data_IF_560065711773
#
_entry.id   IF_560065711773
#
_cell.length_a   1.000
_cell.length_b   1.000
_cell.length_c   1.000
_cell.angle_alpha   90.00
_cell.angle_beta   90.00
_cell.angle_gamma   90.00
#
_symmetry.space_group_name_H-M   'P 1'
#
loop_
_entity.id
_entity.type
_entity.pdbx_description
1 polymer ?
#
# COMPACT_ATOMS: atom_id res chain seq x y z
N UNK A 1 23.06 1.86 14.98
CA UNK A 1 22.61 3.46 13.93
C UNK A 1 21.69 4.30 14.70
N UNK A 2 21.44 5.80 15.32
CA UNK A 2 20.14 6.12 15.37
C UNK A 2 19.40 6.22 14.44
N UNK A 3 18.04 6.05 14.43
CA UNK A 3 17.02 5.70 12.83
C UNK A 3 17.33 7.94 12.78
N UNK A 4 17.58 8.44 11.43
CA UNK A 4 17.34 9.86 11.36
C UNK A 4 16.55 9.79 10.08
N UNK A 5 16.24 9.00 9.79
CA UNK A 5 14.88 9.33 8.32
C UNK A 5 14.02 8.21 8.30
N UNK A 6 12.63 8.10 8.25
CA UNK A 6 11.74 7.36 7.84
C UNK A 6 11.17 7.64 6.49
N UNK A 7 11.10 6.95 5.47
CA UNK A 7 10.32 6.88 4.36
C UNK A 7 8.94 5.71 3.99
N UNK A 8 7.89 6.71 3.80
CA UNK A 8 6.47 5.46 3.88
C UNK A 8 6.03 6.01 2.30
N UNK A 9 5.79 4.62 2.03
CA UNK A 9 5.28 4.83 0.35
C UNK A 9 3.86 3.64 0.19
N UNK A 10 2.94 4.19 -0.79
CA UNK A 10 2.00 3.13 -1.13
C UNK A 10 2.14 2.58 -2.24
N UNK A 11 1.60 1.12 -2.23
CA UNK A 11 1.49 0.64 -3.87
C UNK A 11 0.55 -0.18 -4.03
N UNK A 12 0.35 -0.61 -5.45
CA UNK A 12 -0.11 -1.28 -6.19
C UNK A 12 -1.83 -0.68 -6.04
N UNK A 13 -2.84 -1.62 -6.47
CA UNK A 13 -4.11 -1.09 -6.36
C UNK A 13 -4.57 -0.33 -4.50
N UNK A 14 -5.57 0.27 -4.53
CA UNK A 14 -6.30 1.09 -3.58
C UNK A 14 -6.77 -0.45 -2.70
N UNK A 15 -7.16 -0.11 -1.55
CA UNK A 15 -7.63 -0.51 -0.25
C UNK A 15 -8.15 -0.19 1.18
N UNK A 16 -9.19 0.10 1.07
CA UNK A 16 -9.56 0.82 2.34
C UNK A 16 -8.78 0.76 3.33
N UNK A 17 -8.01 1.63 3.65
CA UNK A 17 -6.88 1.35 4.87
C UNK A 17 -5.46 2.42 4.32
N UNK A 18 -5.55 2.88 3.22
CA UNK A 18 -4.04 3.46 3.12
C UNK A 18 -3.77 4.79 3.46
N UNK A 19 -5.30 5.66 3.34
CA UNK A 19 -5.29 6.75 3.67
C UNK A 19 -4.86 6.95 5.52
N UNK A 20 -5.67 5.89 6.20
CA UNK A 20 -5.37 5.60 7.67
C UNK A 20 -3.84 5.01 8.38
N UNK A 21 -3.27 4.64 7.61
CA UNK A 21 -1.86 3.59 7.53
C UNK A 21 -1.19 4.48 7.48
N UNK A 22 -0.90 5.53 6.53
CA UNK A 22 0.19 6.98 6.69
C UNK A 22 -0.60 7.57 7.63
N UNK A 23 -1.52 7.62 8.20
CA UNK A 23 -1.89 8.99 9.52
C UNK A 23 -1.61 8.16 10.63
N UNK A 24 -1.59 7.25 10.46
CA UNK A 24 -1.31 6.55 11.89
C UNK A 24 -0.08 5.80 12.27
N UNK A 25 1.25 5.80 10.98
CA UNK A 25 2.02 6.12 11.17
C UNK A 25 2.90 7.44 11.66
N UNK A 26 2.54 8.22 10.40
CA UNK A 26 3.06 9.65 10.73
C UNK A 26 2.58 10.16 12.33
N UNK A 27 1.27 10.01 13.13
CA UNK A 27 1.04 10.10 14.20
C UNK A 27 2.02 9.59 15.43
N UNK A 28 2.05 7.87 15.10
CA UNK A 28 2.74 6.98 16.14
C UNK A 28 4.46 7.31 16.30
N UNK A 29 5.02 7.93 14.94
CA UNK A 29 6.21 8.38 15.03
C UNK A 29 6.50 10.03 15.47
N UNK A 30 5.03 10.79 15.50
CA UNK A 30 5.48 12.30 16.30
C UNK A 30 5.82 11.50 17.82
N UNK A 31 4.77 10.63 18.24
CA UNK A 31 5.04 10.47 19.42
C UNK A 31 5.91 9.65 20.35
N UNK A 32 6.12 9.28 19.26
CA UNK A 32 8.05 8.03 19.94
C UNK A 32 9.30 8.36 19.57
N UNK A 33 8.89 9.72 18.46
CA UNK A 33 10.52 9.75 17.60
C UNK A 33 10.54 10.92 16.92
N UNK A 34 10.02 12.01 17.70
CA UNK A 34 9.58 13.39 17.04
C UNK A 34 10.88 13.85 16.39
N UNK A 35 11.63 13.57 16.83
CA UNK A 35 13.18 14.13 16.01
C UNK A 35 13.72 13.28 14.76
N UNK A 36 12.92 12.45 14.48
CA UNK A 36 13.11 11.41 12.97
C UNK A 36 12.40 12.32 12.32
N UNK A 37 13.02 12.22 10.82
CA UNK A 37 12.61 13.25 9.71
C UNK A 37 11.54 12.26 9.15
N UNK A 38 10.25 12.06 8.52
CA UNK A 38 9.39 11.38 7.71
C UNK A 38 9.37 12.17 6.45
N UNK A 39 9.35 11.65 5.35
CA UNK A 39 8.93 11.69 4.00
C UNK A 39 8.31 10.56 3.18
N UNK A 40 7.77 11.02 2.47
CA UNK A 40 6.75 10.08 1.48
C UNK A 40 6.86 10.29 0.44
N UNK A 41 7.62 8.65 -0.32
CA UNK A 41 7.42 8.63 -1.74
C UNK A 41 5.85 8.93 -2.46
N UNK A 42 6.04 9.62 -3.24
CA UNK A 42 4.62 9.94 -3.92
C UNK A 42 4.43 9.03 -5.10
N UNK A 43 3.21 8.14 -5.28
CA UNK A 43 2.54 7.38 -6.01
C UNK A 43 3.82 6.18 -6.05
N UNK A 44 4.04 6.06 -4.81
CA UNK A 44 4.84 3.98 -4.01
C UNK A 44 6.45 4.58 -4.89
N UNK A 45 6.70 3.30 -5.49
CA UNK A 45 8.06 3.16 -6.37
C UNK A 45 8.32 4.26 -7.05
N UNK A 46 7.29 4.79 -7.82
CA UNK A 46 7.39 5.85 -8.74
C UNK A 46 8.26 7.07 -8.21
N UNK A 47 7.96 7.56 -7.12
CA UNK A 47 8.50 8.81 -6.28
C UNK A 47 9.12 7.65 -5.84
N UNK A 48 9.84 6.89 -5.88
CA UNK A 48 11.28 6.31 -5.31
C UNK A 48 12.14 6.33 -6.52
N UNK A 49 11.78 5.79 -7.35
CA UNK A 49 12.86 6.13 -8.74
C UNK A 49 12.40 7.29 -9.36
N UNK A 50 12.16 8.11 -9.06
CA UNK A 50 12.14 9.86 -9.50
C UNK A 50 12.88 10.99 -8.11
N UNK A 51 13.24 9.97 -7.41
CA UNK A 51 13.14 11.18 -6.16
C UNK A 51 12.30 12.04 -5.87
N UNK A 52 11.13 11.73 -6.11
CA UNK A 52 9.59 12.77 -5.64
C UNK A 52 9.31 12.32 -4.17
N UNK A 53 9.19 12.87 -3.60
CA UNK A 53 8.98 12.75 -2.20
C UNK A 53 8.63 14.08 -1.42
N UNK A 54 7.76 14.44 -0.82
CA UNK A 54 6.80 15.28 0.19
C UNK A 54 7.54 14.91 1.59
N UNK A 55 8.16 15.73 2.51
CA UNK A 55 8.47 15.96 3.82
C UNK A 55 7.49 15.94 4.83
N UNK A 56 7.17 15.53 5.49
CA UNK A 56 5.89 15.52 6.69
C UNK A 56 6.45 16.70 7.69
N UNK A 57 6.18 17.66 7.36
CA UNK A 57 6.02 18.68 8.47
C UNK A 57 5.64 18.81 10.02
N UNK A 58 5.65 19.43 10.46
CA UNK A 58 4.78 20.12 12.02
C UNK A 58 3.55 20.03 12.03
N UNK A 59 3.08 20.68 10.69
CA UNK A 59 1.93 20.93 10.62
C UNK A 59 0.98 19.60 10.12
N UNK A 60 1.59 18.91 9.31
CA UNK A 60 1.02 17.51 8.82
C UNK A 60 0.99 16.93 10.02
N UNK A 61 1.93 16.34 10.50
CA UNK A 61 2.48 15.42 12.19
C UNK A 61 0.81 15.86 12.98
N UNK A 62 0.52 17.23 13.42
CA UNK A 62 -0.40 17.90 14.17
C UNK A 62 -1.78 16.95 13.76
N UNK A 63 -1.98 17.26 12.49
CA UNK A 63 -2.91 16.89 11.43
C UNK A 63 -3.39 15.12 11.22
N UNK A 64 -2.20 14.32 11.66
CA UNK A 64 -2.28 13.60 10.27
C UNK A 64 -3.39 12.48 10.51
N UNK A 65 -4.18 12.31 12.25
CA UNK A 65 -5.06 11.65 12.28
C UNK A 65 -6.37 12.00 11.52
N UNK A 66 -6.45 13.25 11.03
CA UNK A 66 -7.45 13.39 9.68
C UNK A 66 -7.70 12.47 8.55
N UNK A 67 -6.59 11.92 8.44
CA UNK A 67 -6.53 10.57 7.13
C UNK A 67 -7.55 9.48 7.75
N UNK A 68 -7.86 9.22 8.39
CA UNK A 68 -8.66 7.43 8.87
C UNK A 68 -10.03 7.78 8.29
N UNK A 69 -10.65 9.80 8.25
CA UNK A 69 -11.70 9.60 7.17
C UNK A 69 -11.86 9.69 6.51
N UNK A 70 -10.65 9.20 5.46
CA UNK A 70 -10.47 9.55 4.02
C UNK A 70 -10.20 7.91 3.68
N UNK A 71 -10.88 7.63 1.81
CA UNK A 71 -10.28 6.37 1.66
C UNK A 71 -9.24 7.11 0.49
N UNK A 72 -8.74 6.22 -0.28
CA UNK A 72 -7.52 6.70 -1.30
C UNK A 72 -6.72 6.43 0.09
N UNK A 73 -5.11 7.23 -1.28
CA UNK A 73 -3.69 7.59 -0.38
C UNK A 73 -3.67 8.60 -0.56
N UNK A 74 -3.36 9.68 0.23
CA UNK A 74 -2.68 10.81 0.86
C UNK A 74 -1.63 11.18 -0.21
N UNK A 75 -0.85 10.13 -0.59
CA UNK A 75 0.19 10.01 -1.01
C UNK A 75 0.57 9.76 -2.28
N UNK A 76 -0.39 9.51 -2.91
CA UNK A 76 -0.59 8.72 -4.25
C UNK A 76 -0.55 7.19 -4.23
N UNK A 77 -0.59 6.83 -5.32
CA UNK A 77 -0.23 5.09 -5.33
C UNK A 77 0.11 4.98 -6.88
N UNK A 78 0.50 3.92 -7.63
CA UNK A 78 1.11 3.51 -8.72
C UNK A 78 1.34 2.10 -8.85
N UNK A 79 1.14 1.51 -9.90
CA UNK A 79 1.41 -0.09 -10.64
C UNK A 79 3.05 0.04 -10.66
N UNK A 80 3.92 0.58 -10.41
CA UNK A 80 4.86 0.54 -10.67
C UNK A 80 5.70 -0.73 -10.11
N UNK A 81 6.37 -1.77 -10.61
CA UNK A 81 6.85 -2.96 -10.54
C UNK A 81 8.69 -3.29 -11.04
N UNK A 82 9.60 -2.53 -10.11
CA UNK A 82 10.75 -2.83 -10.29
C UNK A 82 11.46 -4.54 -11.38
N UNK A 83 10.59 -4.91 -11.24
CA UNK A 83 10.74 -6.66 -12.20
C UNK A 83 10.68 -6.42 -13.37
N UNK A 84 9.56 -5.08 -13.93
CA UNK A 84 9.52 -5.16 -15.55
C UNK A 84 10.24 -3.78 -15.80
N UNK A 85 11.50 -4.16 -15.91
CA UNK A 85 12.62 -3.31 -16.89
C UNK A 85 11.99 -2.62 -18.09
N UNK A 86 11.57 -3.08 -18.79
CA UNK A 86 11.42 -2.86 -20.14
C UNK A 86 9.95 -1.91 -19.58
N UNK A 87 9.32 -1.72 -18.85
CA UNK A 87 8.07 -1.13 -18.98
C UNK A 87 8.62 0.47 -17.97
N UNK A 88 9.74 -0.16 -17.79
CA UNK A 88 10.33 1.17 -16.35
C UNK A 88 11.10 2.06 -17.60
N UNK A 89 11.28 1.68 -18.70
CA UNK A 89 12.51 2.21 -19.32
C UNK A 89 11.50 2.89 -20.91
N UNK A 90 10.74 2.02 -21.32
CA UNK A 90 9.34 2.54 -21.85
C UNK A 90 8.68 3.84 -21.44
N UNK A 91 8.74 4.19 -20.11
CA UNK A 91 8.49 5.42 -19.09
C UNK A 91 8.79 6.21 -18.73
N UNK A 92 10.15 6.11 -19.26
CA UNK A 92 11.33 7.04 -19.00
C UNK A 92 11.75 7.09 -17.16
N UNK A 93 11.09 5.98 -17.07
CA UNK A 93 11.70 6.36 -15.27
C UNK A 93 13.34 5.27 -14.71
N UNK A 94 13.48 4.43 -15.81
CA UNK A 94 14.96 4.42 -15.67
C UNK A 94 15.46 3.90 -17.07
N UNK A 95 17.05 4.51 -17.21
CA UNK A 95 17.34 4.17 -18.63
C UNK A 95 17.93 2.62 -18.88
N UNK A 96 17.54 2.75 -19.98
CA UNK A 96 18.22 1.51 -21.13
C UNK A 96 19.48 0.97 -20.38
N UNK A 97 19.28 -0.72 -19.92
CA UNK A 97 20.91 -1.26 -19.76
C UNK A 97 21.06 -1.07 -17.67
N UNK A 98 19.94 -0.09 -17.10
CA UNK A 98 20.15 0.19 -15.99
C UNK A 98 19.25 -1.31 -14.98
N UNK A 99 19.73 -1.27 -14.10
CA UNK A 99 18.82 -2.28 -12.97
C UNK A 99 18.04 -1.33 -12.14
N UNK A 100 16.86 -1.47 -12.44
CA UNK A 100 15.64 -0.96 -11.10
C UNK A 100 16.11 -1.20 -10.07
N UNK A 101 15.96 -2.36 -9.48
CA UNK A 101 16.28 -2.53 -8.15
C UNK A 101 17.61 -1.76 -7.68
N UNK A 102 18.82 -2.25 -8.41
CA UNK A 102 19.94 -1.16 -7.67
C UNK A 102 19.85 0.18 -7.98
N UNK A 103 19.24 1.02 -9.35
CA UNK A 103 18.60 2.38 -8.77
C UNK A 103 17.92 2.82 -8.31
N UNK A 104 16.70 1.86 -7.50
CA UNK A 104 16.02 2.39 -6.59
C UNK A 104 16.57 2.59 -5.03
N UNK A 105 17.41 0.97 -5.28
CA UNK A 105 17.67 1.04 -3.81
C UNK A 105 19.24 2.41 -3.65
N UNK A 106 19.96 2.54 -4.58
CA UNK A 106 20.62 3.84 -4.75
C UNK A 106 20.04 5.24 -4.36
N UNK A 107 18.67 5.17 -4.75
CA UNK A 107 18.03 6.67 -4.41
C UNK A 107 17.59 6.43 -3.09
N UNK A 108 17.74 5.44 -2.04
CA UNK A 108 17.06 5.24 -0.77
C UNK A 108 18.74 5.52 0.08
N UNK A 109 19.47 4.89 -0.33
CA UNK A 109 20.89 5.62 -0.24
C UNK A 109 21.08 6.94 -0.19
N UNK A 110 20.96 7.40 -1.25
CA UNK A 110 20.50 9.25 -1.61
C UNK A 110 19.89 9.59 -0.78
N UNK A 111 18.86 9.35 -0.83
CA UNK A 111 17.78 10.37 0.46
C UNK A 111 17.84 9.89 1.60
N UNK A 112 19.35 8.60 2.16
CA UNK A 112 19.60 8.73 3.41
C UNK A 112 18.35 7.98 4.42
N UNK A 113 18.17 7.42 3.71
CA UNK A 113 16.86 6.70 4.13
C UNK A 113 16.86 5.49 5.25
N UNK A 114 16.99 5.44 6.43
CA UNK A 114 17.24 3.87 7.53
C UNK A 114 16.07 3.29 7.80
N UNK A 115 14.91 3.63 7.60
CA UNK A 115 13.72 2.68 7.63
C UNK A 115 12.57 3.31 6.56
N UNK A 116 11.92 1.94 5.61
CA UNK A 116 11.01 2.23 4.94
C UNK A 116 9.88 1.24 5.26
N UNK A 117 8.35 2.12 5.61
CA UNK A 117 7.31 1.39 5.48
C UNK A 117 6.70 1.44 3.75
N UNK A 118 6.54 0.19 4.12
CA UNK A 118 5.69 -0.17 2.36
C UNK A 118 4.09 -0.65 2.25
N UNK A 119 3.41 0.05 1.98
CA UNK A 119 2.10 -0.21 2.35
C UNK A 119 1.28 -0.31 0.95
N UNK A 120 1.28 -2.11 0.96
CA UNK A 120 1.19 -3.19 -0.53
C UNK A 120 1.24 -3.90 -0.35
N UNK A 121 0.67 -4.80 -1.31
CA UNK A 121 0.94 -6.22 -1.42
C UNK A 121 1.72 -7.08 -1.21
N UNK A 122 1.98 -8.76 -1.97
CA UNK A 122 2.79 -9.46 -1.82
C UNK A 122 4.12 -8.87 -2.65
N UNK A 123 3.96 -8.65 -3.97
CA UNK A 123 4.77 -7.63 -5.02
C UNK A 123 5.08 -6.53 -4.66
N UNK A 124 4.66 -5.85 -3.69
CA UNK A 124 5.44 -4.10 -2.82
C UNK A 124 6.58 -5.00 -2.03
N UNK A 125 5.87 -6.38 -0.73
CA UNK A 125 6.64 -6.10 0.19
C UNK A 125 8.29 -7.22 -0.22
N UNK A 126 7.81 -8.20 -1.00
CA UNK A 126 9.06 -8.75 -1.88
C UNK A 126 9.97 -7.83 -2.35
N UNK A 127 9.40 -6.97 -3.27
CA UNK A 127 10.38 -5.88 -3.70
C UNK A 127 11.06 -5.02 -2.77
N UNK A 128 10.28 -4.44 -1.38
CA UNK A 128 11.03 -4.15 -0.10
C UNK A 128 12.08 -5.05 0.28
N UNK A 129 11.87 -6.12 0.68
CA UNK A 129 12.76 -7.03 1.04
C UNK A 129 14.24 -7.12 -0.04
N UNK A 130 14.21 -7.44 -1.26
CA UNK A 130 15.18 -7.48 -2.32
C UNK A 130 15.98 -5.87 -2.45
N UNK A 131 15.32 -4.69 -2.32
CA UNK A 131 15.90 -3.68 -1.68
C UNK A 131 16.84 -3.25 -0.64
N UNK A 132 16.40 -3.95 0.29
CA UNK A 132 17.16 -4.67 1.87
C UNK A 132 18.70 -5.60 1.73
N UNK A 133 18.26 -6.32 1.01
CA UNK A 133 19.50 -7.27 0.94
C UNK A 133 20.66 -6.67 0.28
N UNK A 134 19.65 -5.68 -1.28
CA UNK A 134 20.93 -5.28 -2.13
C UNK A 134 21.94 -4.40 -1.04
N UNK A 135 21.15 -3.12 -0.01
CA UNK A 135 21.63 -2.22 0.13
C UNK A 135 22.44 -3.08 1.50
N UNK A 136 22.29 -4.02 1.86
CA UNK A 136 22.91 -4.89 3.13
C UNK A 136 24.33 -5.44 2.45
N UNK A 137 24.12 -5.65 1.17
CA UNK A 137 25.51 -6.29 0.76
C UNK A 137 26.22 -4.95 0.08
N UNK A 138 25.81 -3.75 -0.18
CA UNK A 138 26.48 -2.62 -0.22
C UNK A 138 26.64 -1.90 0.72
N UNK A 139 26.41 -2.40 2.06
CA UNK A 139 27.25 -1.21 3.20
C UNK A 139 26.24 -0.50 3.65
N UNK A 140 25.08 -0.58 3.35
CA UNK A 140 24.01 0.18 3.58
C UNK A 140 22.70 -0.40 4.28
N UNK A 141 22.49 0.21 5.94
CA UNK A 141 21.64 -0.49 6.49
C UNK A 141 20.06 0.09 5.70
N UNK A 142 19.34 -0.93 5.55
CA UNK A 142 17.92 -0.56 5.53
C UNK A 142 17.11 -1.47 6.38
N UNK A 143 16.34 -1.01 7.37
CA UNK A 143 15.16 -1.70 8.00
C UNK A 143 13.81 -1.62 6.98
N UNK A 144 13.31 -2.43 6.87
CA UNK A 144 11.88 -2.46 5.97
C UNK A 144 11.00 -3.34 6.72
N UNK A 145 9.97 -2.27 7.21
CA UNK A 145 8.62 -3.01 7.86
C UNK A 145 7.26 -2.61 6.74
N UNK A 146 6.93 -3.97 6.24
CA UNK A 146 6.08 -4.12 5.38
C UNK A 146 4.58 -3.94 6.26
N UNK A 147 3.10 -3.08 5.55
CA UNK A 147 1.95 -3.09 6.25
C UNK A 147 1.27 -4.45 5.18
N UNK A 148 1.10 -5.19 4.97
CA UNK A 148 0.03 -5.88 4.15
C UNK A 148 -1.05 -5.81 3.69
N UNK A 149 -1.25 -5.17 2.87
CA UNK A 149 -2.04 -4.68 2.49
C UNK A 149 -3.03 -5.11 1.00
N UNK A 150 -4.38 -5.24 0.77
CA UNK A 150 -4.88 -6.25 0.05
C UNK A 150 -6.49 -6.65 0.40
N UNK A 151 -7.33 -6.39 -0.62
CA UNK A 151 -8.45 -6.78 -0.33
C UNK A 151 -8.85 -8.43 -0.64
N UNK A 152 -7.86 -8.66 -1.12
CA UNK A 152 -8.29 -10.55 -1.52
C UNK A 152 -7.94 -10.72 -0.19
N UNK A 153 -7.21 -10.35 0.82
CA UNK A 153 -6.14 -11.60 2.20
C UNK A 153 -5.65 -12.30 1.74
N UNK A 154 -5.08 -12.18 0.49
CA UNK A 154 -3.93 -13.11 -0.20
C UNK A 154 -2.40 -13.16 0.34
N UNK A 155 -1.93 -12.23 1.82
CA UNK A 155 -0.48 -12.51 1.66
C UNK A 155 -0.31 -13.53 2.83
N UNK A 156 0.32 -14.25 2.77
CA UNK A 156 0.67 -15.24 3.41
C UNK A 156 2.04 -15.01 4.81
N UNK A 157 2.25 -15.30 5.99
CA UNK A 157 1.37 -15.49 6.83
C UNK A 157 0.50 -15.19 7.42
N UNK A 158 -0.02 -13.80 6.91
CA UNK A 158 -0.48 -12.97 7.48
C UNK A 158 -2.18 -13.38 7.64
N UNK A 159 -2.98 -13.54 8.63
CA UNK A 159 -4.17 -13.85 9.09
C UNK A 159 -5.27 -12.87 8.25
N UNK A 160 -5.14 -11.73 8.38
CA UNK A 160 -5.96 -10.39 7.83
C UNK A 160 -4.86 -9.41 7.48
N UNK A 161 -5.20 -9.10 5.96
CA UNK A 161 -4.81 -8.00 5.18
C UNK A 161 -5.66 -6.81 6.07
N UNK A 162 -5.11 -5.65 5.85
CA UNK A 162 -5.65 -4.27 6.06
C UNK A 162 -6.30 -3.68 4.62
N UNK A 163 -7.89 -3.81 5.13
CA UNK A 163 -8.86 -3.07 4.14
C UNK A 163 -9.82 -4.57 3.25
N UNK A 164 -9.29 -5.71 3.96
CA UNK A 164 -10.16 -7.12 3.10
C UNK A 164 -11.35 -6.43 4.13
N UNK A 165 -11.76 -6.45 5.35
CA UNK A 165 -12.79 -6.13 6.12
C UNK A 165 -13.64 -5.67 5.54
N UNK A 166 -12.93 -4.11 5.25
CA UNK A 166 -13.98 -2.98 5.32
C UNK A 166 -14.50 -3.13 3.59
N UNK A 167 -13.78 -3.92 2.54
CA UNK A 167 -14.11 -4.25 1.22
C UNK A 167 -15.39 -5.37 1.23
N UNK A 168 -15.55 -6.14 2.20
CA UNK A 168 -16.32 -7.42 2.30
C UNK A 168 -17.69 -6.89 2.94
N UNK A 169 -17.61 -5.93 4.13
CA UNK A 169 -18.36 -5.28 4.37
C UNK A 169 -19.30 -4.20 3.48
N UNK A 170 -18.59 -3.42 2.88
CA UNK A 170 -18.86 -2.66 1.69
C UNK A 170 -19.94 -3.71 0.16
N UNK A 171 -19.03 -4.61 0.13
CA UNK A 171 -19.58 -6.08 -0.56
C UNK A 171 -21.12 -6.39 -0.33
N UNK A 172 -21.31 -6.55 1.23
CA UNK A 172 -22.89 -6.98 1.66
C UNK A 172 -23.65 -6.17 1.61
N UNK A 173 -23.28 -4.98 2.05
CA UNK A 173 -24.24 -3.64 2.27
C UNK A 173 -24.65 -3.41 0.94
N UNK A 174 -23.70 -3.28 -0.43
CA UNK A 174 -24.31 -3.42 -1.81
C UNK A 174 -24.85 -4.47 -2.07
N UNK A 175 -24.75 -6.09 -2.18
CA UNK A 175 -25.67 -7.05 -2.33
C UNK A 175 -26.79 -6.99 -1.40
N UNK A 176 -26.67 -6.30 0.42
CA UNK A 176 -28.57 -6.10 0.34
C UNK A 176 -29.07 -5.16 -0.46
N UNK A 177 -28.41 -4.20 -0.27
CA UNK A 177 -29.78 -2.96 -1.15
C UNK A 177 -30.65 -3.99 -2.54
N UNK A 178 -28.92 -4.23 -3.20
CA UNK A 178 -30.24 -5.33 -4.54
C UNK A 178 -30.85 -6.03 -4.67
N UNK A 179 -30.14 -7.11 -3.62
CA UNK A 179 -31.03 -8.67 -3.57
C UNK A 179 -32.52 -8.34 -2.78
N UNK A 180 -32.25 -7.25 -2.07
CA UNK A 180 -33.91 -6.87 -1.80
C UNK A 180 -35.00 -6.84 -2.90
N UNK A 181 -34.61 -6.63 -4.44
CA UNK A 181 -35.60 -6.39 -5.11
C UNK A 181 -35.76 -7.63 -6.17
N UNK A 182 -35.05 -8.65 -5.43
CA UNK A 182 -35.56 -10.27 -6.52
C UNK A 182 -36.75 -10.97 -6.03
N UNK A 183 -37.80 -10.26 -5.55
CA UNK A 183 -39.18 -10.96 -5.15
C UNK A 183 -40.30 -9.69 -6.66
N UNK A 184 -39.64 -8.40 -7.28
CA UNK A 184 -40.26 -7.68 -8.22
C UNK A 184 -40.63 -8.46 -9.42
N UNK A 185 -39.96 -9.16 -9.84
CA UNK A 185 -39.91 -10.61 -11.05
C UNK A 185 -39.69 -11.63 -10.82
N UNK A 186 -40.90 -12.60 -10.86
CA UNK A 186 -40.42 -14.01 -10.88
C UNK A 186 -39.24 -14.93 -11.75
N UNK A 187 -38.88 -13.95 -12.66
CA UNK A 187 -37.78 -14.56 -13.93
C UNK A 187 -36.47 -13.94 -13.29
N UNK A 188 -36.68 -12.50 -12.01
CA UNK A 188 -35.24 -12.26 -11.92
C UNK A 188 -33.69 -12.90 -11.58
N UNK A 189 -32.98 -12.87 -12.19
CA UNK A 189 -31.26 -13.44 -11.77
C UNK A 189 -30.48 -12.30 -11.54
N UNK A 190 -30.02 -12.16 -10.19
CA UNK A 190 -28.53 -10.67 -9.83
C UNK A 190 -27.85 -11.73 -10.23
N UNK A 191 -26.70 -11.01 -10.97
CA UNK A 191 -25.14 -11.78 -10.84
C UNK A 191 -24.39 -10.28 -10.05
N UNK A 192 -23.96 -10.65 -9.08
CA UNK A 192 -23.18 -9.64 -8.14
C UNK A 192 -21.38 -10.40 -8.36
N UNK A 193 -20.71 -9.14 -9.28
CA UNK A 193 -19.53 -10.02 -9.56
C UNK A 193 -18.29 -9.22 -8.53
N UNK A 194 -17.71 -9.44 -7.60
CA UNK A 194 -16.88 -9.41 -6.78
C UNK A 194 -15.68 -9.08 -6.58
N UNK A 195 -14.44 -8.40 -6.55
CA UNK A 195 -13.07 -8.37 -6.83
C UNK A 195 -12.67 -9.94 -6.43
N UNK A 196 -11.23 -9.96 -6.83
CA UNK A 196 -10.73 -11.57 -5.96
C UNK A 196 -9.82 -11.75 -7.12
N UNK A 197 -8.73 -11.64 -7.43
CA UNK A 197 -8.30 -11.99 -8.50
C UNK A 197 -7.35 -13.16 -8.51
N UNK A 198 -6.71 -14.05 -7.54
CA UNK A 198 -6.92 -15.32 -7.18
C UNK A 198 -7.13 -16.24 -6.19
N UNK A 199 -7.85 -15.57 -5.45
CA UNK A 199 -8.83 -16.21 -4.64
C UNK A 199 -10.01 -16.05 -4.30
N UNK A 200 -10.29 -16.86 -3.87
CA UNK A 200 -12.50 -16.31 -3.47
C UNK A 200 -12.59 -15.61 -1.95
N UNK A 201 -11.31 -15.12 -1.83
CA UNK A 201 -12.16 -14.79 0.16
C UNK A 201 -12.64 -13.88 0.34
N UNK A 202 -12.82 -12.71 -0.21
CA UNK A 202 -13.53 -11.46 -0.54
C UNK A 202 -15.20 -11.85 -1.14
N UNK A 203 -15.07 -12.33 -2.43
CA UNK A 203 -16.67 -13.00 -3.03
C UNK A 203 -17.31 -14.19 -1.33
N UNK A 204 -16.57 -15.13 -1.00
CA UNK A 204 -17.12 -15.90 0.34
C UNK A 204 -17.17 -14.98 1.56
N UNK A 205 -16.36 -13.76 2.13
CA UNK A 205 -16.47 -13.00 2.85
C UNK A 205 -17.36 -11.97 3.19
N UNK A 206 -18.18 -11.30 1.85
CA UNK A 206 -19.03 -11.22 1.55
C UNK A 206 -20.28 -11.88 1.80
N UNK A 207 -20.25 -13.04 1.09
CA UNK A 207 -21.35 -13.62 1.35
C UNK A 207 -21.34 -13.61 2.80
N UNK A 208 -21.20 -14.02 3.41
CA UNK A 208 -20.89 -14.90 4.38
C UNK A 208 -21.23 -13.24 5.38
N UNK A 209 -20.83 -12.47 5.30
CA UNK A 209 -21.89 -10.91 5.78
C UNK A 209 -22.85 -10.81 5.35
N UNK A 210 -23.23 -10.84 3.80
CA UNK A 210 -24.56 -10.37 3.58
C UNK A 210 -25.52 -11.23 4.34
N UNK A 211 -25.43 -12.59 4.41
CA UNK A 211 -26.40 -13.38 5.58
C UNK A 211 -26.26 -12.96 7.03
N UNK A 212 -25.27 -12.23 7.59
CA UNK A 212 -25.63 -11.89 8.63
C UNK A 212 -25.97 -10.32 9.16
N UNK A 213 -26.25 -9.96 8.00
CA UNK A 213 -27.56 -8.30 8.03
C UNK A 213 -28.73 -9.09 8.10
#
# INVERSE_FOLDING_TARGET
>A
MSIRRVALLTAGGFAPCLSAAVGDLIERYTQVAPEVEIIAYQYGYHGLLTGNYIVIDDEARKNAGILRDFGGSPIGNSRVKLTNAKNLVERGLVEEGVNPLEFAAEQLRKDGVDVLHTIGGDDTNTTAADLAAYLHENDYELTVVGLPKTIDNDVVPVRQSLGAWTAADEGAGFAFNIIGEHRSNPRMLIVHECMGRNCGYLTAETARRYHDL
#
